data_IF_384241801934
#
_entry.id   IF_384241801934
#
_cell.length_a   1.000
_cell.length_b   1.000
_cell.length_c   1.000
_cell.angle_alpha   90.00
_cell.angle_beta   90.00
_cell.angle_gamma   90.00
#
_symmetry.space_group_name_H-M   'P 1'
#
loop_
_entity.id
_entity.type
_entity.pdbx_description
1 polymer ?
#
# COMPACT_ATOMS: atom_id res chain seq x y z
N UNK A 1 -3.58 -6.72 -21.71
CA UNK A 1 -3.52 -7.12 -20.44
C UNK A 1 -4.00 -8.10 -20.19
N UNK A 2 -2.54 -9.10 -19.89
CA UNK A 2 -3.26 -10.36 -19.56
C UNK A 2 -3.45 -10.68 -17.76
N UNK A 3 -4.35 -11.15 -17.69
CA UNK A 3 -5.39 -11.27 -16.32
C UNK A 3 -5.00 -12.91 -15.97
N UNK A 4 -4.30 -13.16 -14.54
CA UNK A 4 -3.74 -13.86 -13.70
C UNK A 4 -4.92 -14.21 -12.79
N UNK A 5 -5.08 -15.65 -12.25
CA UNK A 5 -5.84 -15.89 -11.36
C UNK A 5 -5.44 -15.57 -9.85
N UNK A 6 -5.54 -15.36 -8.90
CA UNK A 6 -5.40 -15.67 -7.58
C UNK A 6 -6.04 -16.62 -6.51
N UNK A 7 -5.89 -17.40 -6.06
CA UNK A 7 -6.43 -17.93 -5.45
C UNK A 7 -6.95 -16.97 -3.85
N UNK A 8 -8.14 -16.86 -3.56
CA UNK A 8 -8.47 -16.21 -2.06
C UNK A 8 -9.28 -16.72 -1.48
N UNK A 9 -9.79 -16.74 -0.24
CA UNK A 9 -10.65 -17.53 0.32
C UNK A 9 -11.95 -16.63 0.60
N UNK A 10 -13.10 -17.13 0.45
CA UNK A 10 -14.55 -16.59 0.19
C UNK A 10 -14.66 -15.07 1.37
N UNK A 11 -14.00 -15.28 2.67
CA UNK A 11 -13.93 -14.37 3.76
C UNK A 11 -13.51 -12.99 2.99
N UNK A 12 -11.70 -13.04 2.39
CA UNK A 12 -11.09 -12.21 1.32
C UNK A 12 -11.41 -11.52 0.84
N UNK A 13 -12.67 -12.29 -0.37
CA UNK A 13 -13.78 -12.00 -1.06
C UNK A 13 -14.73 -10.81 -1.41
N UNK A 14 -15.44 -11.35 0.18
CA UNK A 14 -16.22 -10.60 1.13
C UNK A 14 -16.12 -9.29 1.42
N UNK A 15 -14.72 -9.41 2.12
CA UNK A 15 -14.14 -7.91 2.31
C UNK A 15 -13.58 -6.89 1.45
N UNK A 16 -13.18 -7.73 0.47
CA UNK A 16 -12.67 -7.06 -0.91
C UNK A 16 -13.88 -6.48 -1.52
N UNK A 17 -14.92 -6.85 -1.70
CA UNK A 17 -16.55 -6.41 -2.26
C UNK A 17 -16.84 -4.82 -1.05
N UNK A 18 -16.94 -5.27 -0.15
CA UNK A 18 -17.30 -4.55 1.06
C UNK A 18 -16.22 -3.14 0.94
N UNK A 19 -14.67 -3.25 0.45
CA UNK A 19 -13.30 -2.13 0.26
C UNK A 19 -14.01 -1.41 -0.52
N UNK A 20 -14.58 -2.29 -2.20
CA UNK A 20 -14.73 -1.51 -3.17
C UNK A 20 -15.62 -0.49 -3.51
N UNK A 21 -15.88 0.93 -4.17
CA UNK A 21 -16.45 1.49 -4.43
C UNK A 21 -17.51 1.11 -5.90
N UNK A 22 -18.89 1.95 -6.21
CA UNK A 22 -19.47 1.63 -6.50
C UNK A 22 -19.11 1.25 -7.94
N UNK A 23 -19.06 0.44 -9.19
CA UNK A 23 -18.24 0.51 -10.11
C UNK A 23 -17.04 0.49 -10.61
N UNK A 24 -16.00 0.25 -9.63
CA UNK A 24 -14.80 -0.15 -9.13
C UNK A 24 -14.52 -1.77 -9.39
N UNK A 25 -13.20 -2.05 -10.59
CA UNK A 25 -13.24 -3.75 -11.03
C UNK A 25 -12.47 -3.95 -9.87
N UNK A 26 -12.21 -5.10 -9.54
CA UNK A 26 -10.98 -5.68 -8.74
C UNK A 26 -10.03 -5.95 -8.87
N UNK A 27 -9.59 -5.40 -10.08
CA UNK A 27 -7.98 -4.79 -10.59
C UNK A 27 -7.55 -3.65 -10.16
N UNK A 28 -8.39 -2.54 -10.36
CA UNK A 28 -8.49 -1.39 -9.92
C UNK A 28 -8.63 -1.26 -8.48
N UNK A 29 -9.08 -1.96 -7.40
CA UNK A 29 -9.27 -1.71 -6.17
C UNK A 29 -7.79 -2.37 -5.68
N UNK A 30 -7.65 -3.76 -6.32
CA UNK A 30 -6.28 -4.56 -5.78
C UNK A 30 -5.06 -3.46 -5.90
N UNK A 31 -5.35 -2.84 -7.10
CA UNK A 31 -4.01 -1.73 -7.67
C UNK A 31 -3.94 -0.59 -6.54
N UNK A 32 -5.02 -0.04 -5.67
CA UNK A 32 -4.96 0.93 -4.48
C UNK A 32 -4.63 0.50 -3.75
N UNK A 33 -5.39 -1.07 -3.60
CA UNK A 33 -4.26 -1.43 -2.21
C UNK A 33 -3.15 -1.56 -1.93
N UNK A 34 -2.38 -1.90 -3.30
CA UNK A 34 -1.05 -2.20 -3.40
C UNK A 34 -0.43 -0.65 -3.15
N UNK A 35 -1.00 0.49 -3.79
CA UNK A 35 0.02 1.68 -3.53
C UNK A 35 -0.27 1.88 -2.67
N UNK A 36 -1.37 1.60 -1.56
CA UNK A 36 -1.26 2.30 0.25
C UNK A 36 -0.12 1.31 0.71
N UNK A 37 -0.37 0.03 0.47
CA UNK A 37 0.58 -0.62 1.19
C UNK A 37 2.16 -0.31 1.51
N UNK A 38 2.52 0.16 -0.06
CA UNK A 38 3.71 0.60 -0.23
C UNK A 38 4.48 1.99 0.02
N UNK A 39 3.20 3.03 0.42
CA UNK A 39 3.35 4.32 1.08
C UNK A 39 3.62 4.13 2.05
N UNK A 40 2.48 3.49 3.30
CA UNK A 40 2.77 3.08 4.39
C UNK A 40 3.95 2.32 4.92
N UNK A 41 4.53 1.45 3.82
CA UNK A 41 6.25 1.16 4.13
C UNK A 41 7.25 2.11 4.26
N UNK A 42 7.56 2.83 3.26
CA UNK A 42 7.72 4.04 3.04
C UNK A 42 7.95 4.82 3.88
N UNK A 43 6.98 5.50 4.73
CA UNK A 43 6.66 6.11 5.61
C UNK A 43 6.93 5.50 6.91
N UNK A 44 6.75 4.29 6.97
CA UNK A 44 7.66 3.56 8.27
C UNK A 44 9.02 3.78 8.46
N UNK A 45 9.70 2.96 7.12
CA UNK A 45 10.96 3.66 7.22
C UNK A 45 11.44 4.85 7.29
N UNK A 46 10.61 5.78 6.77
CA UNK A 46 11.47 7.15 7.17
C UNK A 46 11.16 7.49 8.27
N UNK A 47 10.11 7.41 8.99
CA UNK A 47 9.82 7.58 10.20
C UNK A 47 11.17 6.77 11.33
N UNK A 48 11.19 5.56 10.91
CA UNK A 48 12.25 4.84 11.54
C UNK A 48 13.67 5.18 11.67
N UNK A 49 14.80 6.32 10.16
CA UNK A 49 15.42 6.72 9.93
C UNK A 49 15.61 8.19 10.79
N UNK A 50 14.08 8.72 10.77
CA UNK A 50 14.06 9.86 11.41
C UNK A 50 14.11 10.05 12.89
N UNK A 51 13.57 9.01 13.85
CA UNK A 51 14.40 8.43 15.12
C UNK A 51 15.52 8.14 15.17
N UNK A 52 16.48 7.28 14.38
CA UNK A 52 17.66 6.77 14.34
C UNK A 52 18.74 8.01 14.30
N UNK A 53 18.37 8.56 13.16
CA UNK A 53 19.67 9.50 12.91
C UNK A 53 19.66 10.88 13.37
N UNK A 54 20.64 11.33 13.89
CA UNK A 54 20.91 12.64 14.24
C UNK A 54 20.65 13.89 13.09
N UNK A 55 20.22 14.55 13.09
CA UNK A 55 19.63 15.59 12.08
C UNK A 55 21.02 16.33 11.55
N UNK A 56 21.61 16.37 10.70
CA UNK A 56 22.35 17.14 10.22
C UNK A 56 22.39 18.30 9.60
N UNK A 57 22.58 19.52 9.93
CA UNK A 57 22.38 20.24 8.46
C UNK A 57 22.67 20.33 7.27
N UNK A 58 22.36 20.56 6.31
CA UNK A 58 23.00 21.03 4.90
C UNK A 58 23.90 22.16 4.84
N UNK A 59 23.93 22.90 5.86
CA UNK A 59 24.50 24.01 5.78
C UNK A 59 26.32 23.32 6.46
N UNK A 60 26.23 22.10 7.07
CA UNK A 60 27.27 21.44 8.05
C UNK A 60 28.09 20.91 6.63
N UNK A 61 28.01 20.60 5.26
CA UNK A 61 28.54 19.60 5.04
C UNK A 61 29.68 20.43 3.82
#
# INVERSE_FOLDING_TARGET
MENTTIAISKKIKERLNMLGAKGETYNELIAKLIEIAEKSEFLERQKTILKTERFVSIDEL
#
